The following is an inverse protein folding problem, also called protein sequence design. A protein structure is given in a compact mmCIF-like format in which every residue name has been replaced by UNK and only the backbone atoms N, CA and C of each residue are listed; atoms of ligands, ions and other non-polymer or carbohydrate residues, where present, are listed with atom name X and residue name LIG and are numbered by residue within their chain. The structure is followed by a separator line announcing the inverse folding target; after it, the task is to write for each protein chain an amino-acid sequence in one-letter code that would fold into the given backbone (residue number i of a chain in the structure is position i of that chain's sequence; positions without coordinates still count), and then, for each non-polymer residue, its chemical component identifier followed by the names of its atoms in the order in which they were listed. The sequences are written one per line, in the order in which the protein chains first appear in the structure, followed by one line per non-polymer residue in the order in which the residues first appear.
data_IF_363981556864
#
_entry.id   IF_363981556864
#
_cell.length_a   1.000
_cell.length_b   1.000
_cell.length_c   1.000
_cell.angle_alpha   90.00
_cell.angle_beta   90.00
_cell.angle_gamma   90.00
#
_symmetry.space_group_name_H-M   'P 1'
#
loop_
_entity.id
_entity.type
_entity.pdbx_description
1 polymer ?
#
# COMPACT_ATOMS: atom_id res chain seq x y z
N UNK A 1 -12.36 -14.21 -24.47
CA UNK A 1 -12.39 -14.14 -22.84
C UNK A 1 -11.31 -12.80 -22.26
N UNK A 2 -11.73 -11.33 -22.54
CA UNK A 2 -10.90 -10.30 -21.73
C UNK A 2 -11.16 -10.54 -20.27
N UNK A 3 -10.45 -10.84 -19.56
CA UNK A 3 -10.31 -10.73 -17.90
C UNK A 3 -10.12 -9.38 -18.30
N UNK A 4 -11.30 -8.69 -16.86
CA UNK A 4 -11.58 -7.73 -16.48
C UNK A 4 -10.27 -7.03 -15.77
N UNK A 5 -9.27 -6.88 -16.30
CA UNK A 5 -8.06 -6.67 -15.59
C UNK A 5 -7.83 -5.42 -15.02
N UNK A 6 -7.98 -4.84 -13.32
CA UNK A 6 -8.18 -4.11 -12.82
C UNK A 6 -6.73 -2.85 -13.19
N UNK A 7 -7.11 -2.09 -12.74
CA UNK A 7 -5.74 -1.18 -13.53
C UNK A 7 -3.97 -1.39 -12.25
N UNK A 8 -4.73 -1.90 -11.31
CA UNK A 8 -4.38 -2.59 -10.10
C UNK A 8 -3.41 -3.70 -10.48
N UNK A 9 -4.37 -4.84 -11.11
CA UNK A 9 -3.37 -5.83 -11.69
C UNK A 9 -2.67 -5.59 -12.52
N UNK A 10 -2.98 -4.91 -14.20
CA UNK A 10 -2.25 -4.55 -14.74
C UNK A 10 -0.24 -4.15 -14.35
N UNK A 11 -0.73 -3.00 -13.29
CA UNK A 11 0.21 -2.67 -12.64
C UNK A 11 1.20 -3.47 -12.01
N UNK A 12 0.82 -4.65 -11.59
CA UNK A 12 1.46 -5.75 -10.83
C UNK A 12 1.85 -6.53 -11.81
N UNK A 13 1.44 -6.67 -12.91
CA UNK A 13 1.66 -7.55 -14.24
C UNK A 13 3.43 -7.01 -15.12
N UNK A 14 3.11 -5.34 -14.84
CA UNK A 14 4.44 -5.03 -15.53
C UNK A 14 5.23 -3.53 -15.19
N UNK A 15 4.67 -3.02 -13.58
CA UNK A 15 5.74 -2.77 -13.77
C UNK A 15 6.72 -3.25 -12.40
N UNK A 16 8.68 -2.88 -12.46
CA UNK A 16 8.58 -3.03 -11.92
C UNK A 16 8.79 -2.98 -10.37
N UNK A 17 9.30 -3.74 -9.24
CA UNK A 17 8.97 -4.38 -7.98
C UNK A 17 9.13 -2.64 -7.45
N UNK A 18 9.99 -1.71 -7.19
CA UNK A 18 10.14 -0.42 -6.70
C UNK A 18 9.14 0.37 -7.18
N UNK A 19 8.39 0.63 -8.36
CA UNK A 19 7.73 1.38 -9.09
C UNK A 19 6.28 1.22 -8.37
N UNK A 20 6.13 -0.18 -8.08
CA UNK A 20 4.99 -0.57 -7.70
C UNK A 20 4.48 -0.17 -6.76
N UNK A 21 5.90 -0.61 -5.20
CA UNK A 21 5.90 -0.51 -4.33
C UNK A 21 5.51 1.06 -4.22
N UNK A 22 6.49 1.96 -4.53
CA UNK A 22 6.18 3.29 -4.68
C UNK A 22 4.71 3.87 -4.84
N UNK A 23 4.00 3.57 -5.97
CA UNK A 23 2.53 3.41 -6.18
C UNK A 23 1.63 3.14 -5.33
N UNK A 24 1.82 2.18 -4.67
CA UNK A 24 0.95 1.26 -3.62
C UNK A 24 1.26 2.56 -2.00
N UNK A 25 2.63 2.71 -1.91
CA UNK A 25 2.40 3.54 -0.81
C UNK A 25 2.22 4.83 -0.65
N UNK A 26 2.04 5.45 -2.26
CA UNK A 26 1.67 7.16 -2.69
C UNK A 26 -0.43 6.78 -2.30
N UNK A 27 -0.70 5.79 -3.14
CA UNK A 27 -2.09 5.38 -2.31
C UNK A 27 -2.52 5.64 -0.85
N UNK A 28 -1.48 4.44 0.15
CA UNK A 28 -1.82 4.43 1.40
C UNK A 28 -1.58 6.03 2.46
N UNK A 29 -0.26 6.19 1.88
CA UNK A 29 -0.34 7.71 1.88
C UNK A 29 -1.40 8.66 2.21
N UNK A 30 -2.24 8.79 1.04
CA UNK A 30 -3.14 9.54 0.66
C UNK A 30 -4.22 9.32 1.69
N UNK A 31 -4.89 8.29 1.47
CA UNK A 31 -5.75 8.02 2.60
C UNK A 31 -5.59 7.86 4.24
N UNK A 32 -3.92 7.69 4.71
CA UNK A 32 -3.63 8.20 5.81
C UNK A 32 -3.89 9.87 5.85
N UNK A 33 -3.01 10.53 4.87
CA UNK A 33 -3.86 12.08 5.31
C UNK A 33 -5.25 12.68 4.63
N UNK A 34 -5.96 11.52 4.42
CA UNK A 34 -6.84 11.66 4.09
C UNK A 34 -8.17 11.75 5.36
N UNK A 35 -7.60 10.95 6.36
CA UNK A 35 -8.25 10.07 7.87
C UNK A 35 -7.79 11.22 8.90
N UNK A 36 -6.21 11.40 8.80
CA UNK A 36 -5.83 12.49 9.79
C UNK A 36 -5.14 13.37 8.45
N UNK A 37 -5.95 14.54 9.13
CA UNK A 37 -5.24 15.65 8.29
C UNK A 37 -4.09 16.47 8.90
N UNK A 38 -3.50 15.97 10.15
CA UNK A 38 -2.12 16.28 10.79
C UNK A 38 -1.13 15.05 10.74
N UNK A 39 -1.31 14.02 9.62
CA UNK A 39 -0.60 13.26 9.04
C UNK A 39 0.66 13.51 8.48
N UNK A 40 1.69 13.08 8.81
CA UNK A 40 3.12 13.25 7.93
C UNK A 40 3.48 11.86 7.34
N UNK A 41 3.97 12.33 6.40
CA UNK A 41 3.75 10.52 5.83
C UNK A 41 5.02 10.62 4.56
N UNK A 42 6.12 9.67 4.72
CA UNK A 42 6.95 9.98 3.38
C UNK A 42 7.23 8.67 2.68
N UNK A 43 7.51 8.05 1.70
CA UNK A 43 7.79 7.33 0.62
C UNK A 43 9.24 7.83 -0.14
N UNK A 44 10.24 6.86 0.26
CA UNK A 44 11.61 6.80 -0.04
C UNK A 44 12.15 5.90 -0.80
N UNK A 45 12.68 5.84 -2.18
CA UNK A 45 12.86 4.86 -2.59
C UNK A 45 14.56 4.84 -2.32
N UNK A 46 15.16 3.73 -2.24
CA UNK A 46 16.71 4.05 -2.46
C UNK A 46 17.14 2.70 -3.44
N UNK A 47 18.30 2.28 -3.70
CA UNK A 47 18.96 0.93 -4.10
C UNK A 47 18.66 -0.50 -3.47
N UNK A 48 17.60 -0.97 -3.59
CA UNK A 48 17.32 -2.40 -3.24
C UNK A 48 16.00 -2.18 -2.37
N UNK A 49 15.61 -1.21 -2.20
CA UNK A 49 14.25 -1.19 -1.30
C UNK A 49 13.64 -0.07 -0.75
N UNK A 50 12.07 0.25 -0.78
CA UNK A 50 11.27 1.19 -0.27
C UNK A 50 10.82 1.42 0.88
N UNK A 51 10.75 2.83 1.16
CA UNK A 51 10.47 3.03 2.92
C UNK A 51 9.03 4.05 3.07
N UNK A 52 8.03 3.69 3.69
CA UNK A 52 6.93 4.44 3.84
C UNK A 52 7.04 4.61 5.42
N UNK A 53 7.02 5.83 5.85
CA UNK A 53 7.61 5.71 7.13
C UNK A 53 6.34 8.01 7.58
N UNK A 54 6.39 7.75 8.55
CA UNK A 54 5.70 8.74 9.71
C UNK A 54 5.23 8.99 10.95
N UNK A 55 4.29 9.94 11.03
CA UNK A 55 3.26 9.50 12.38
C UNK A 55 2.15 10.07 11.45
N UNK A 56 0.77 8.85 12.05
CA UNK A 56 -0.67 9.17 11.53
C UNK A 56 -0.97 8.96 12.94
N UNK A 57 -2.37 9.46 13.02
CA UNK A 57 -3.12 9.22 14.45
C UNK A 57 -2.24 9.34 16.06
N UNK A 58 -1.62 10.48 15.86
CA UNK A 58 -0.51 9.91 17.06
C UNK A 58 0.47 9.28 17.06
N UNK A 59 0.37 8.18 16.39
CA UNK A 59 1.50 7.29 16.14
C UNK A 59 2.54 7.29 14.93
N UNK A 60 4.06 7.03 15.43
CA UNK A 60 4.94 6.69 14.48
C UNK A 60 5.13 5.34 14.28
N UNK A 61 5.20 5.26 12.90
CA UNK A 61 5.68 3.96 11.73
C UNK A 61 6.66 3.92 11.20
N UNK A 62 6.92 2.92 10.58
CA UNK A 62 7.94 2.52 9.61
C UNK A 62 7.76 1.27 8.76
N UNK A 63 7.75 1.42 7.85
CA UNK A 63 7.50 0.21 6.98
C UNK A 63 8.50 0.10 5.60
N UNK A 64 9.67 -0.89 5.71
CA UNK A 64 10.61 -0.95 4.98
C UNK A 64 10.50 -2.17 4.24
N UNK A 65 10.27 -1.80 3.07
CA UNK A 65 10.15 -3.66 1.76
C UNK A 65 11.54 -3.73 0.76
N UNK A 66 12.18 -4.71 0.70
CA UNK A 66 12.72 -4.64 -0.03
C UNK A 66 12.19 -5.60 -1.39
N UNK A 67 12.74 -4.92 -2.11
CA UNK A 67 12.60 -5.78 -4.10
C UNK A 67 11.64 -7.29 -4.16
N UNK A 68 11.99 -8.20 -3.57
CA UNK A 68 11.88 -9.60 -3.36
C UNK A 68 10.44 -9.69 -2.74
N UNK A 69 10.41 -9.36 -1.63
CA UNK A 69 9.08 -9.07 -0.84
C UNK A 69 8.24 -8.42 -1.94
N UNK A 70 8.61 -7.25 -1.90
CA UNK A 70 7.19 -6.78 -3.09
C UNK A 70 7.31 -7.62 -4.35
N UNK A 71 8.10 -8.02 -5.21
CA UNK A 71 7.64 -9.18 -6.31
C UNK A 71 6.58 -10.42 -5.37
N UNK A 72 7.44 -11.05 -4.59
CA UNK A 72 6.34 -11.94 -3.63
C UNK A 72 4.81 -11.52 -3.58
N UNK A 73 4.43 -10.12 -2.99
CA UNK A 73 2.87 -9.76 -2.93
C UNK A 73 2.39 -9.29 -4.20
N UNK A 74 3.08 -8.76 -5.10
CA UNK A 74 2.73 -8.65 -6.60
C UNK A 74 2.53 -10.10 -6.87
N UNK A 75 3.06 -11.27 -7.19
CA UNK A 75 2.86 -12.47 -7.17
C UNK A 75 1.09 -12.88 -6.96
N UNK A 76 1.38 -12.67 -5.67
CA UNK A 76 -0.26 -13.36 -5.08
C UNK A 76 -1.65 -13.19 -5.50
N UNK A 77 -1.43 -11.21 -5.33
CA UNK A 77 -2.66 -10.76 -5.60
C UNK A 77 -2.32 -9.64 -5.95
N UNK A 78 -3.31 -8.59 -6.93
CA UNK A 78 -2.67 -7.37 -7.02
C UNK A 78 -2.78 -6.63 -6.11
N UNK A 79 -3.40 -6.51 -4.94
CA UNK A 79 -3.57 -5.74 -3.63
C UNK A 79 -3.34 -6.31 -2.36
N UNK A 80 -2.16 -7.45 -2.62
CA UNK A 80 -1.68 -8.30 -1.69
C UNK A 80 -0.62 -6.92 -0.63
N UNK A 81 0.22 -6.43 -1.37
CA UNK A 81 0.95 -5.15 -0.80
C UNK A 81 0.50 -4.37 -0.15
N UNK A 82 -0.87 -3.77 -0.87
CA UNK A 82 -1.64 -3.06 -0.23
C UNK A 82 -2.08 -3.77 1.35
N UNK A 83 -2.69 -4.88 1.08
CA UNK A 83 -3.50 -5.36 2.79
C UNK A 83 -2.27 -5.57 3.34
N UNK A 84 -1.28 -6.22 3.60
CA UNK A 84 0.00 -6.39 4.10
C UNK A 84 0.05 -5.05 4.41
N UNK A 85 0.70 -3.88 4.04
CA UNK A 85 1.21 -2.47 4.77
C UNK A 85 -0.43 -1.91 5.36
N UNK A 86 -1.69 -2.07 5.16
CA UNK A 86 -3.08 -2.25 6.19
C UNK A 86 -2.35 -2.74 7.83
N UNK A 87 -2.32 -3.88 7.21
CA UNK A 87 -1.70 -4.73 8.32
C UNK A 87 -1.09 -4.51 9.45
N UNK A 88 0.24 -3.91 8.81
CA UNK A 88 1.35 -3.38 9.48
C UNK A 88 1.17 -2.17 10.48
N UNK A 89 0.34 -1.57 9.70
CA UNK A 89 -0.48 -0.12 10.48
C UNK A 89 -1.61 -0.52 11.42
N UNK A 90 -2.58 -1.74 11.50
CA UNK A 90 -3.39 -1.73 12.22
C UNK A 90 -2.28 -2.27 13.40
N UNK A 91 -1.45 -3.30 13.18
CA UNK A 91 -0.57 -3.61 14.38
C UNK A 91 -0.44 -2.57 15.54
N UNK A 92 -0.38 -1.33 15.10
CA UNK A 92 0.11 0.00 15.81
C UNK A 92 -0.81 0.68 15.82
N UNK A 93 -2.09 0.39 15.71
CA UNK A 93 -3.25 0.62 15.80
C UNK A 93 -3.89 2.14 15.22
N UNK A 94 -3.13 2.52 14.04
CA UNK A 94 -3.49 3.19 13.37
C UNK A 94 -4.77 2.34 11.72
N UNK A 95 -5.90 3.08 12.25
CA UNK A 95 -6.75 2.24 11.42
C UNK A 95 -7.31 2.91 10.51
N UNK A 96 -8.46 2.77 9.04
CA UNK A 96 -9.12 3.58 8.82
C UNK A 96 -10.28 4.23 9.28
N UNK A 97 -10.44 5.13 8.93
CA UNK A 97 -11.55 5.88 10.12
C UNK A 97 -12.68 5.61 9.20
N UNK A 98 -12.53 5.77 7.92
CA UNK A 98 -13.87 5.55 7.23
C UNK A 98 -13.91 4.51 5.97
N UNK A 99 -14.43 3.54 5.52
CA UNK A 99 -14.57 3.21 4.16
C UNK A 99 -14.65 3.25 2.95
N UNK A 100 -13.46 3.86 2.47
CA UNK A 100 -13.38 4.66 1.00
C UNK A 100 -13.04 3.69 -0.36
N UNK A 101 -13.50 4.50 -1.56
CA UNK A 101 -13.87 3.66 -2.31
C UNK A 101 -12.29 2.77 -2.85
N UNK A 102 -10.90 3.65 -2.41
CA UNK A 102 -9.41 2.38 -2.21
C UNK A 102 -9.62 1.13 -1.62
N UNK A 103 -10.30 1.99 -0.10
CA UNK A 103 -10.33 0.54 0.85
C UNK A 103 -11.30 -0.57 0.36
N UNK A 104 -12.15 -0.29 -0.18
CA UNK A 104 -13.21 -0.82 -0.40
C UNK A 104 -12.77 -1.98 -1.60
N UNK A 105 -11.79 -1.55 -2.67
CA UNK A 105 -11.10 -2.10 -3.55
C UNK A 105 -9.63 -3.30 -2.67
N UNK A 106 -9.32 -2.70 -1.93
CA UNK A 106 -7.99 -3.73 -1.23
C UNK A 106 -8.92 -4.42 -0.64
N UNK A 107 -9.85 -4.52 0.79
CA UNK A 107 -10.49 -5.11 0.84
C UNK A 107 -11.69 -6.08 0.64
N UNK A 108 -11.63 -5.95 -0.73
CA UNK A 108 -13.21 -6.84 -1.67
C UNK A 108 -12.41 -8.38 -1.54
N UNK A 109 -12.49 -8.97 -1.36
CA UNK A 109 -12.49 -10.45 -1.80
C UNK A 109 -13.25 -10.61 -3.12
N UNK A 110 -12.39 -10.89 -4.34
CA UNK A 110 -13.18 -11.41 -5.64
C UNK A 110 -13.47 -12.78 -5.07
N UNK A 111 -15.10 -12.97 -4.75
CA UNK A 111 -14.96 -14.10 -4.60
C UNK A 111 -15.17 -14.63 -5.66
#
# INVERSE_FOLDING_TARGET
MAERFSIRACMAAHLPAAAFAVHVMRCVRAELIQFDSQAVVHVDREDGYVHLYGEAQGTIFSILLTNAEVDEWKAEDPYALDRYIWMELGKKEILPTRMTPYLRAVFSIES
#
